data_IF_175139872500
#
_entry.id   IF_175139872500
#
_cell.length_a   1.000
_cell.length_b   1.000
_cell.length_c   1.000
_cell.angle_alpha   90.00
_cell.angle_beta   90.00
_cell.angle_gamma   90.00
#
_symmetry.space_group_name_H-M   'P 1'
#
loop_
_entity.id
_entity.type
_entity.pdbx_description
1 polymer ?
#
# COMPACT_ATOMS: atom_id res chain seq x y z
N UNK A 1 -2.85 30.75 16.38
CA UNK A 1 -3.62 29.95 17.56
C UNK A 1 -4.79 29.66 16.97
N UNK A 2 -5.18 27.90 16.29
CA UNK A 2 -5.17 26.62 16.77
C UNK A 2 -4.40 25.68 16.73
N UNK A 3 -2.87 25.86 17.08
CA UNK A 3 -2.05 24.74 16.59
C UNK A 3 -2.30 23.04 17.97
N UNK A 4 -3.86 22.51 17.59
CA UNK A 4 -3.96 21.12 18.27
C UNK A 4 -3.27 20.27 17.54
N UNK A 5 -2.55 19.42 17.37
CA UNK A 5 -2.19 18.29 17.12
C UNK A 5 -2.68 17.37 18.15
N UNK A 6 -3.62 16.84 18.46
CA UNK A 6 -4.15 15.71 19.43
C UNK A 6 -3.19 14.45 18.96
N UNK A 7 -1.73 14.43 20.01
CA UNK A 7 -1.38 13.07 19.69
C UNK A 7 -2.13 12.29 20.60
N UNK A 8 -3.74 11.31 20.24
CA UNK A 8 -3.91 10.33 20.35
C UNK A 8 -3.49 9.94 22.22
N UNK A 9 -2.73 9.32 22.91
CA UNK A 9 -2.69 8.91 24.48
C UNK A 9 -1.52 9.91 24.93
N UNK A 10 -2.52 10.56 25.66
CA UNK A 10 -2.29 10.21 26.97
C UNK A 10 -3.41 11.64 28.01
N UNK A 11 -3.90 11.06 28.86
CA UNK A 11 -4.31 11.58 30.12
C UNK A 11 -3.73 11.88 31.45
N UNK A 12 -3.22 12.23 31.85
CA UNK A 12 -2.78 12.62 33.36
C UNK A 12 -0.96 12.76 33.76
N UNK A 13 -0.47 13.57 34.45
CA UNK A 13 0.58 14.39 34.37
C UNK A 13 1.56 13.55 35.26
N UNK A 14 3.21 13.75 34.84
CA UNK A 14 4.11 13.00 35.48
C UNK A 14 4.46 11.94 34.67
N UNK A 15 5.42 12.05 33.96
CA UNK A 15 6.46 10.90 33.28
C UNK A 15 5.78 10.77 31.59
N UNK A 16 6.55 10.80 30.60
CA UNK A 16 6.54 10.74 28.86
C UNK A 16 5.89 9.75 29.01
N UNK A 17 4.13 9.98 27.50
CA UNK A 17 3.86 8.96 27.68
C UNK A 17 3.03 9.55 25.98
N UNK A 18 2.15 8.65 25.45
CA UNK A 18 3.14 8.66 23.92
C UNK A 18 1.74 7.74 23.38
N UNK A 19 1.66 8.39 22.02
CA UNK A 19 0.76 8.30 20.62
C UNK A 19 1.28 7.32 19.72
N UNK A 20 1.76 6.04 20.25
CA UNK A 20 2.00 4.69 20.11
C UNK A 20 1.86 3.73 21.42
N UNK A 21 0.70 3.13 21.42
CA UNK A 21 0.38 2.66 22.83
C UNK A 21 0.88 3.00 24.16
N UNK A 22 0.26 3.33 24.84
CA UNK A 22 0.46 3.19 26.80
C UNK A 22 -0.38 3.65 27.39
N UNK A 23 -0.65 2.93 28.42
CA UNK A 23 -1.62 3.13 29.84
C UNK A 23 -0.91 2.47 30.81
N UNK A 24 -0.69 2.73 31.88
CA UNK A 24 -0.15 1.93 33.18
C UNK A 24 -1.17 2.07 33.62
N UNK A 25 -1.73 0.73 34.47
CA UNK A 25 -3.24 0.30 35.20
C UNK A 25 -2.11 -0.03 36.47
N UNK A 26 -2.91 0.89 37.56
CA UNK A 26 -1.72 0.59 38.76
C UNK A 26 -2.16 -0.02 39.81
N UNK A 27 -2.88 -1.32 39.37
CA UNK A 27 -3.66 -2.08 39.89
C UNK A 27 -3.45 -3.53 40.24
N UNK A 28 -2.97 -3.80 38.76
CA UNK A 28 -2.53 -5.83 38.33
C UNK A 28 -1.53 -6.05 38.27
N UNK A 29 -0.61 -4.78 38.16
CA UNK A 29 1.45 -5.36 37.60
C UNK A 29 1.20 -5.97 36.42
N UNK A 30 0.21 -6.56 35.49
CA UNK A 30 -0.38 -7.17 34.39
C UNK A 30 0.03 -6.79 33.01
N UNK A 31 1.60 -6.44 32.22
CA UNK A 31 1.31 -5.40 31.52
C UNK A 31 0.71 -6.24 29.95
N UNK A 32 -0.32 -5.73 29.51
CA UNK A 32 -0.85 -6.42 28.21
C UNK A 32 -0.73 -4.76 27.19
N UNK A 33 0.70 -4.71 26.39
CA UNK A 33 0.17 -3.82 25.06
C UNK A 33 -0.19 -4.53 23.97
N UNK A 34 -0.80 -3.55 22.99
CA UNK A 34 -0.83 -3.88 21.24
C UNK A 34 0.02 -2.79 20.82
N UNK A 35 0.87 -3.66 20.20
CA UNK A 35 1.75 -3.38 19.16
C UNK A 35 1.57 -2.64 17.72
N UNK A 36 1.31 -1.04 17.70
CA UNK A 36 0.80 -1.03 15.91
C UNK A 36 1.78 -0.21 15.13
N UNK A 37 3.22 -0.04 15.30
CA UNK A 37 4.36 -0.23 14.44
C UNK A 37 4.84 -1.28 14.53
N UNK A 38 4.96 -2.29 15.33
CA UNK A 38 5.82 -3.55 15.64
C UNK A 38 4.63 -4.64 15.27
N UNK A 39 3.51 -4.83 14.72
CA UNK A 39 2.07 -5.17 14.02
C UNK A 39 2.29 -5.20 12.89
N UNK A 40 2.86 -3.68 12.34
CA UNK A 40 3.22 -3.40 10.69
C UNK A 40 4.34 -4.02 10.30
N UNK A 41 5.63 -3.56 11.59
CA UNK A 41 6.80 -4.37 11.28
C UNK A 41 6.95 -5.90 10.94
N UNK A 42 6.46 -6.37 11.89
CA UNK A 42 6.40 -8.14 12.15
C UNK A 42 5.27 -8.37 11.40
N UNK A 43 4.36 -7.80 10.88
CA UNK A 43 3.18 -8.81 10.64
C UNK A 43 2.27 -7.85 9.09
N UNK A 44 3.06 -6.77 8.81
CA UNK A 44 2.63 -6.45 7.83
C UNK A 44 3.81 -6.25 6.02
N UNK A 45 3.37 -6.24 4.93
CA UNK A 45 3.67 -6.06 3.86
C UNK A 45 4.76 -4.82 4.12
N UNK A 46 5.82 -4.26 3.55
CA UNK A 46 6.37 -3.15 3.43
C UNK A 46 5.79 -2.20 2.06
N UNK A 47 4.43 -2.15 2.28
CA UNK A 47 3.56 -1.23 1.42
C UNK A 47 2.56 -0.81 2.17
N UNK A 48 2.44 0.90 1.77
CA UNK A 48 1.65 1.98 2.53
C UNK A 48 1.10 2.67 1.27
N UNK A 49 -0.31 2.57 1.84
CA UNK A 49 -1.21 3.63 0.98
C UNK A 49 -1.57 5.33 1.78
N UNK A 50 -0.54 5.91 1.55
CA UNK A 50 -1.07 7.72 1.75
C UNK A 50 -2.59 7.83 1.44
N UNK A 51 -3.06 8.94 2.49
CA UNK A 51 -4.20 9.31 1.56
C UNK A 51 -4.65 10.02 2.84
N UNK A 52 -5.68 11.55 2.53
CA UNK A 52 -6.17 12.41 3.16
C UNK A 52 -7.77 12.54 2.96
N UNK A 53 -8.30 12.16 4.11
CA UNK A 53 -9.80 12.94 3.77
C UNK A 53 -10.43 14.38 4.53
N UNK A 54 -11.68 15.10 4.04
CA UNK A 54 -11.57 16.14 4.75
C UNK A 54 -12.74 15.72 5.86
N UNK A 55 -12.70 16.28 6.92
CA UNK A 55 -13.95 16.20 8.13
C UNK A 55 -15.03 16.75 7.37
N UNK A 56 -16.24 16.58 7.93
CA UNK A 56 -17.27 16.50 7.75
C UNK A 56 -18.41 17.69 8.87
N UNK A 57 -18.97 18.02 8.25
CA UNK A 57 -20.64 18.95 9.14
C UNK A 57 -19.37 19.95 10.03
N UNK A 58 -19.70 19.99 11.17
CA UNK A 58 -19.06 21.84 11.63
C UNK A 58 -17.58 21.93 11.87
N UNK A 59 -16.97 20.94 11.79
CA UNK A 59 -15.65 21.10 12.26
C UNK A 59 -14.64 20.91 10.85
N UNK A 60 -14.43 22.37 10.44
CA UNK A 60 -13.15 22.36 9.64
C UNK A 60 -11.81 21.53 9.87
N UNK A 61 -10.91 20.97 8.48
CA UNK A 61 -9.90 20.23 8.62
C UNK A 61 -9.94 18.72 7.53
N UNK A 62 -8.61 18.47 8.08
CA UNK A 62 -8.61 16.74 7.02
C UNK A 62 -8.15 15.67 8.39
N UNK A 63 -8.25 14.94 7.79
CA UNK A 63 -7.66 13.43 8.77
C UNK A 63 -6.65 12.86 7.10
N UNK A 64 -5.13 12.86 7.51
CA UNK A 64 -4.16 12.15 6.72
C UNK A 64 -4.13 10.72 7.35
N UNK A 65 -3.80 9.91 6.47
CA UNK A 65 -3.63 8.42 7.26
C UNK A 65 -2.69 7.59 6.41
N UNK A 66 -2.13 7.28 6.99
CA UNK A 66 -0.96 5.81 6.41
C UNK A 66 -2.15 4.33 7.16
N UNK A 67 -1.74 3.89 5.89
CA UNK A 67 -2.89 2.18 6.12
C UNK A 67 -1.67 1.56 5.32
N UNK A 68 -1.36 0.02 5.74
CA UNK A 68 -1.10 -0.51 5.26
C UNK A 68 -1.70 -1.82 5.14
N UNK A 69 -1.47 -3.46 4.30
CA UNK A 69 -2.04 -4.10 3.92
C UNK A 69 -1.10 -5.52 4.48
N UNK A 70 -2.06 -6.21 6.15
CA UNK A 70 -1.47 -6.99 6.74
C UNK A 70 -1.42 -8.40 5.63
N UNK A 71 -0.72 -9.76 6.50
CA UNK A 71 -0.22 -11.06 5.94
C UNK A 71 -1.59 -11.74 5.40
N UNK A 72 -2.71 -11.17 5.68
CA UNK A 72 -4.37 -11.73 5.26
C UNK A 72 -4.71 -11.08 4.46
N UNK A 73 -4.21 -9.70 3.84
CA UNK A 73 -4.85 -8.58 2.85
C UNK A 73 -5.75 -8.06 3.38
N UNK A 74 -6.28 -7.85 4.73
CA UNK A 74 -6.59 -6.47 5.78
C UNK A 74 -5.89 -5.48 5.45
N UNK A 75 -6.51 -4.46 5.33
CA UNK A 75 -6.39 -3.36 5.62
C UNK A 75 -6.02 -3.06 7.07
N UNK A 76 -4.94 -2.35 7.42
CA UNK A 76 -4.32 -2.09 8.88
C UNK A 76 -3.56 -0.68 9.15
N UNK A 77 -4.48 0.05 9.74
CA UNK A 77 -4.43 1.24 9.90
C UNK A 77 -2.49 1.50 10.84
N UNK A 78 -1.80 2.04 10.11
CA UNK A 78 -0.53 2.52 10.77
C UNK A 78 -0.29 3.59 11.28
N UNK A 79 -1.08 4.86 10.91
CA UNK A 79 -0.69 5.99 11.87
C UNK A 79 -1.81 7.22 11.25
N UNK A 80 -2.47 8.21 12.09
CA UNK A 80 -3.94 9.08 11.71
C UNK A 80 -3.10 10.54 12.09
N UNK A 81 -3.28 11.42 11.46
CA UNK A 81 -3.46 12.55 12.23
C UNK A 81 -4.41 13.70 11.68
N UNK A 82 -4.91 14.16 12.55
CA UNK A 82 -5.61 15.60 12.57
C UNK A 82 -5.21 16.61 11.70
N UNK A 83 -5.31 17.35 10.97
CA UNK A 83 -4.62 18.40 10.51
C UNK A 83 -5.85 19.40 10.05
N UNK A 84 -5.33 20.85 10.12
CA UNK A 84 -6.10 22.11 9.41
C UNK A 84 -6.56 21.87 7.88
N UNK A 85 -5.47 21.76 6.94
CA UNK A 85 -5.08 21.98 5.49
C UNK A 85 -4.35 20.12 5.46
N UNK A 86 -4.80 19.76 4.17
CA UNK A 86 -3.61 19.14 3.13
C UNK A 86 -3.04 19.63 2.52
N UNK A 87 -1.72 20.08 3.31
CA UNK A 87 -0.83 20.85 2.48
C UNK A 87 1.14 20.41 2.34
N UNK A 88 1.13 20.90 1.99
CA UNK A 88 3.34 20.48 2.38
C UNK A 88 3.69 20.27 3.63
N UNK A 89 3.43 21.18 4.52
CA UNK A 89 3.15 21.40 5.92
C UNK A 89 3.23 19.89 7.26
N UNK A 90 1.67 19.79 6.69
CA UNK A 90 1.07 18.65 7.52
C UNK A 90 1.32 17.59 7.02
N UNK A 91 1.70 17.02 5.67
CA UNK A 91 2.37 15.81 4.92
C UNK A 91 3.77 15.53 5.37
N UNK A 92 4.77 16.87 5.82
CA UNK A 92 5.94 17.01 5.79
C UNK A 92 5.98 16.39 7.44
N UNK A 93 5.27 17.34 8.05
CA UNK A 93 4.95 16.74 9.92
C UNK A 93 4.60 15.30 10.03
N UNK A 94 3.80 14.48 9.23
CA UNK A 94 3.01 13.83 8.95
C UNK A 94 4.05 12.72 8.73
N UNK A 95 4.89 12.77 8.16
CA UNK A 95 5.85 11.76 7.19
C UNK A 95 7.43 11.43 8.06
N UNK A 96 7.55 12.90 8.58
CA UNK A 96 8.49 12.98 9.42
C UNK A 96 8.34 11.74 10.78
N UNK A 97 6.97 12.32 11.73
CA UNK A 97 6.93 11.53 12.40
C UNK A 97 6.67 10.16 12.31
N UNK A 98 6.56 9.35 11.23
CA UNK A 98 6.26 8.05 10.80
C UNK A 98 7.42 7.86 10.87
N UNK A 99 8.42 8.41 10.10
CA UNK A 99 10.08 8.02 9.67
C UNK A 99 10.83 7.89 11.32
N UNK A 100 9.98 8.83 12.04
CA UNK A 100 11.09 8.40 13.32
C UNK A 100 10.18 7.08 14.23
N UNK A 101 9.25 6.53 13.65
CA UNK A 101 8.62 5.47 14.50
C UNK A 101 8.75 4.18 13.81
N UNK A 102 8.95 3.95 12.38
CA UNK A 102 8.90 3.08 11.26
C UNK A 102 9.81 2.51 10.46
N UNK A 103 10.59 4.40 10.17
CA UNK A 103 11.53 4.18 9.24
C UNK A 103 13.63 4.34 9.54
N UNK A 104 13.85 3.76 10.94
CA UNK A 104 14.96 3.40 10.98
C UNK A 104 15.10 2.52 10.96
N UNK A 105 14.60 1.27 10.28
CA UNK A 105 15.48 -0.17 10.05
C UNK A 105 15.58 -0.28 8.45
N UNK A 106 16.76 0.19 8.44
CA UNK A 106 17.39 0.47 7.05
C UNK A 106 17.22 -1.29 6.32
N UNK A 107 16.82 -2.18 7.24
CA UNK A 107 16.57 -3.56 5.76
C UNK A 107 15.42 -3.54 5.47
N UNK A 108 14.24 -3.07 5.98
CA UNK A 108 12.78 -2.70 5.78
C UNK A 108 13.03 -1.52 4.32
N UNK A 109 13.48 -1.30 3.16
CA UNK A 109 13.23 -0.31 2.42
C UNK A 109 11.31 -0.45 1.97
N UNK A 110 10.63 0.41 2.62
CA UNK A 110 9.25 0.54 1.97
C UNK A 110 8.92 1.18 0.56
N UNK A 111 7.71 0.74 0.50
CA UNK A 111 6.95 1.15 -1.13
C UNK A 111 5.96 2.27 -0.82
N UNK A 112 5.76 3.42 -0.97
CA UNK A 112 4.25 4.13 -0.95
C UNK A 112 3.78 4.36 -2.33
N UNK A 113 2.44 4.34 -1.77
CA UNK A 113 1.01 4.47 -2.48
C UNK A 113 0.23 5.76 -2.66
N UNK A 114 0.22 6.88 -3.44
CA UNK A 114 0.12 8.19 -3.26
C UNK A 114 -1.42 8.64 -4.16
N UNK A 115 -2.37 9.34 -3.75
CA UNK A 115 -2.99 10.07 -4.95
C UNK A 115 -2.71 11.09 -5.58
N UNK A 116 -1.04 11.37 -5.66
CA UNK A 116 -0.40 12.72 -5.68
C UNK A 116 -0.89 13.65 -5.23
N UNK A 117 -1.31 14.18 -4.22
CA UNK A 117 -1.94 15.44 -3.55
C UNK A 117 -0.91 16.46 -3.37
N UNK A 118 -0.68 17.55 -3.04
CA UNK A 118 -0.23 18.36 -3.42
C UNK A 118 0.78 18.15 -1.90
N UNK A 119 2.03 18.41 -1.96
CA UNK A 119 3.27 18.18 -1.21
C UNK A 119 3.26 17.21 -0.84
N UNK A 120 2.67 16.02 -0.76
CA UNK A 120 3.12 14.84 -0.76
C UNK A 120 3.94 14.14 -1.21
N UNK A 121 4.64 14.05 -2.73
CA UNK A 121 5.87 13.58 -2.74
C UNK A 121 7.14 14.30 -2.50
N UNK A 122 6.89 15.39 -2.35
CA UNK A 122 7.83 16.67 -1.95
C UNK A 122 8.15 15.85 -0.30
N UNK A 123 7.26 15.85 0.41
CA UNK A 123 7.22 15.44 1.50
C UNK A 123 8.15 13.88 1.76
N UNK A 124 7.81 12.92 0.93
CA UNK A 124 8.72 11.66 1.48
C UNK A 124 9.71 11.44 0.48
N UNK A 125 10.02 12.37 -0.46
CA UNK A 125 11.60 12.55 -0.97
C UNK A 125 12.67 13.60 0.37
N UNK A 126 11.97 13.73 1.22
CA UNK A 126 12.63 14.81 2.09
C UNK A 126 12.85 13.43 3.23
N UNK A 127 11.67 12.74 3.80
CA UNK A 127 11.60 12.04 4.99
C UNK A 127 12.01 10.80 4.46
N UNK A 128 11.86 9.99 3.25
CA UNK A 128 12.15 8.85 3.06
C UNK A 128 12.95 8.37 1.75
N UNK A 129 13.99 9.32 1.33
CA UNK A 129 14.71 8.96 0.19
C UNK A 129 15.07 7.60 -0.24
N UNK A 130 15.06 6.95 0.33
CA UNK A 130 15.69 5.37 -0.12
C UNK A 130 14.10 4.79 -0.30
N UNK A 131 13.16 5.06 -0.43
CA UNK A 131 11.75 4.40 -0.32
C UNK A 131 11.41 4.86 -1.86
N UNK A 132 10.79 3.96 -2.25
CA UNK A 132 9.63 3.73 -3.63
C UNK A 132 8.54 4.25 -3.59
N UNK A 133 8.15 4.82 -4.80
CA UNK A 133 6.95 5.77 -4.70
C UNK A 133 5.43 5.19 -5.89
N UNK A 134 4.53 4.48 -5.93
CA UNK A 134 3.42 4.03 -7.04
C UNK A 134 2.53 5.23 -6.53
N UNK A 135 1.91 5.60 -7.68
CA UNK A 135 0.95 6.47 -8.14
C UNK A 135 -0.33 5.86 -8.09
N UNK A 136 -1.36 6.19 -7.41
CA UNK A 136 -2.78 5.74 -7.48
C UNK A 136 -3.32 5.63 -8.90
N UNK A 137 -3.84 4.61 -9.96
CA UNK A 137 -3.89 4.64 -10.99
C UNK A 137 -5.43 5.54 -11.40
N UNK A 138 -6.19 5.07 -10.51
CA UNK A 138 -7.54 5.35 -10.06
C UNK A 138 -7.68 6.79 -10.28
N UNK A 139 -6.28 7.76 -9.38
CA UNK A 139 -6.04 8.95 -9.57
C UNK A 139 -5.75 9.42 -10.81
N UNK A 140 -5.12 8.45 -11.71
CA UNK A 140 -4.20 9.06 -13.10
C UNK A 140 -5.21 9.06 -13.76
N UNK A 141 -6.09 8.47 -14.02
CA UNK A 141 -7.03 8.06 -14.80
C UNK A 141 -7.80 9.51 -14.53
N UNK A 142 -8.62 9.75 -13.18
CA UNK A 142 -9.57 11.21 -13.24
C UNK A 142 -8.83 12.04 -13.60
N UNK A 143 -7.50 12.61 -13.06
CA UNK A 143 -6.82 13.39 -13.65
C UNK A 143 -7.00 13.24 -15.13
N UNK A 144 -6.61 12.22 -16.27
CA UNK A 144 -6.98 11.78 -17.47
C UNK A 144 -8.17 12.45 -18.09
N UNK A 145 -9.15 11.90 -17.65
CA UNK A 145 -10.67 12.37 -17.87
C UNK A 145 -10.83 13.87 -17.75
N UNK A 146 -9.95 14.75 -16.44
CA UNK A 146 -10.60 15.99 -16.51
C UNK A 146 -9.72 16.63 -17.35
N UNK A 147 -8.53 16.38 -17.90
CA UNK A 147 -7.69 16.98 -18.91
C UNK A 147 -8.13 16.43 -20.43
N UNK A 148 -8.77 15.39 -20.66
CA UNK A 148 -8.99 15.31 -21.96
C UNK A 148 -10.53 14.25 -21.82
N UNK A 149 -11.55 15.11 -22.70
CA UNK A 149 -13.26 14.49 -22.78
C UNK A 149 -13.13 13.18 -23.53
N UNK A 150 -12.89 12.02 -22.92
CA UNK A 150 -13.03 10.63 -23.45
C UNK A 150 -13.12 9.54 -22.31
N UNK A 151 -14.26 8.46 -22.84
CA UNK A 151 -14.16 7.36 -21.40
C UNK A 151 -13.03 6.39 -21.81
N UNK A 152 -13.25 6.27 -23.62
CA UNK A 152 -12.32 5.29 -24.08
C UNK A 152 -11.33 4.63 -23.90
N UNK A 153 -10.53 5.75 -22.88
CA UNK A 153 -8.84 5.20 -22.75
C UNK A 153 -8.62 4.64 -21.27
N UNK A 154 -10.04 4.56 -20.51
CA UNK A 154 -9.41 4.13 -19.00
C UNK A 154 -9.31 2.54 -19.12
N UNK A 155 -10.35 1.97 -19.90
CA UNK A 155 -9.52 0.36 -19.74
C UNK A 155 -8.65 0.17 -20.59
N UNK A 156 -7.64 1.05 -21.83
CA UNK A 156 -6.75 0.90 -21.98
C UNK A 156 -5.39 0.97 -21.06
N UNK A 157 -5.91 2.18 -20.33
CA UNK A 157 -4.86 2.31 -19.36
C UNK A 157 -4.74 1.53 -17.83
N UNK A 158 -6.02 0.55 -17.56
CA UNK A 158 -5.94 -0.49 -16.62
C UNK A 158 -4.74 -1.41 -17.34
N UNK A 159 -5.02 -1.55 -18.50
CA UNK A 159 -4.74 -3.33 -19.09
C UNK A 159 -2.86 -2.82 -19.34
N UNK A 160 -2.58 -1.75 -19.28
CA UNK A 160 -1.24 -1.27 -19.33
C UNK A 160 -1.00 -0.92 -18.31
N UNK A 161 -1.42 -1.25 -17.21
CA UNK A 161 -0.97 -0.62 -15.71
C UNK A 161 -0.78 -1.66 -15.39
N UNK A 162 -1.78 -3.09 -15.48
CA UNK A 162 -1.61 -4.54 -14.90
C UNK A 162 -0.71 -5.65 -15.56
N UNK A 163 -0.55 -4.79 -16.94
CA UNK A 163 0.58 -6.22 -17.30
C UNK A 163 1.83 -5.96 -16.74
N UNK A 164 1.93 -7.57 -16.28
CA UNK A 164 2.82 -7.79 -15.67
C UNK A 164 4.29 -8.04 -16.33
N UNK A 165 4.84 -7.65 -17.79
CA UNK A 165 5.88 -7.70 -18.46
C UNK A 165 6.04 -6.61 -18.89
N UNK A 166 7.37 -6.06 -19.98
CA UNK A 166 7.25 -5.25 -21.16
C UNK A 166 6.66 -5.07 -22.45
N UNK A 167 6.25 -6.64 -22.69
CA UNK A 167 5.78 -6.65 -23.94
C UNK A 167 4.77 -6.21 -23.86
N UNK A 168 3.70 -7.13 -22.92
CA UNK A 168 1.87 -6.90 -22.85
C UNK A 168 2.13 -5.42 -22.79
N UNK A 169 2.78 -4.89 -21.72
CA UNK A 169 2.59 -3.06 -21.83
C UNK A 169 3.07 -2.52 -22.89
N UNK A 170 3.69 -2.53 -23.89
CA UNK A 170 4.22 -2.08 -25.03
C UNK A 170 2.76 -2.29 -26.08
N UNK A 171 2.00 -3.60 -26.37
CA UNK A 171 0.84 -3.79 -26.76
C UNK A 171 -0.15 -2.73 -26.63
N UNK A 172 -0.47 -3.00 -25.25
CA UNK A 172 -1.19 -2.47 -24.18
C UNK A 172 -1.32 -0.66 -25.13
N UNK A 173 0.10 0.15 -24.74
CA UNK A 173 0.40 1.11 -24.80
C UNK A 173 0.13 1.77 -26.56
N UNK A 174 0.57 0.96 -27.20
CA UNK A 174 0.32 0.72 -29.12
C UNK A 174 -0.98 1.01 -29.43
N UNK A 175 -1.77 -0.38 -28.57
CA UNK A 175 -3.65 0.28 -29.10
C UNK A 175 -3.81 1.45 -28.55
N UNK A 176 -3.44 1.50 -27.06
CA UNK A 176 -3.73 3.40 -26.54
C UNK A 176 -3.42 4.32 -27.69
N UNK A 177 -2.23 4.12 -27.94
CA UNK A 177 -1.43 5.38 -29.07
C UNK A 177 -2.70 5.46 -30.05
N UNK A 178 -3.23 4.18 -30.85
CA UNK A 178 -3.84 4.52 -32.06
C UNK A 178 -5.42 4.55 -31.59
N UNK A 179 -5.95 4.43 -30.95
CA UNK A 179 -7.57 5.17 -30.07
C UNK A 179 -7.29 6.44 -29.94
N UNK A 180 -6.61 6.76 -28.79
CA UNK A 180 -6.59 7.92 -28.34
C UNK A 180 -4.82 8.40 -27.93
N UNK A 181 -4.44 8.89 -28.63
CA UNK A 181 -3.59 9.86 -28.80
C UNK A 181 -2.83 10.68 -28.00
N UNK A 182 -3.61 11.67 -27.47
CA UNK A 182 -3.67 12.46 -26.22
C UNK A 182 -3.71 11.85 -25.13
N UNK A 183 -4.23 10.61 -24.74
CA UNK A 183 -4.42 9.75 -23.86
C UNK A 183 -2.90 9.21 -23.39
N UNK A 184 -2.22 8.38 -24.68
CA UNK A 184 -0.95 8.04 -24.86
C UNK A 184 0.11 8.72 -24.57
N UNK A 185 0.23 10.06 -25.05
CA UNK A 185 0.73 11.61 -24.73
C UNK A 185 1.02 11.92 -23.43
N UNK A 186 -0.65 11.60 -22.71
CA UNK A 186 -0.51 11.96 -21.08
C UNK A 186 0.43 11.00 -20.16
N UNK A 187 -0.08 9.86 -20.24
CA UNK A 187 0.66 8.86 -20.01
C UNK A 187 2.32 8.74 -19.38
N UNK A 188 2.58 8.89 -21.18
CA UNK A 188 4.41 9.03 -21.69
C UNK A 188 4.87 9.83 -20.64
N UNK A 189 4.23 10.90 -20.08
CA UNK A 189 4.98 11.85 -18.97
C UNK A 189 5.21 11.37 -17.57
N UNK A 190 4.53 10.66 -17.14
CA UNK A 190 4.13 9.70 -15.98
C UNK A 190 5.51 9.09 -15.68
N UNK A 191 6.48 8.72 -15.49
CA UNK A 191 7.63 7.31 -15.20
C UNK A 191 6.79 5.96 -15.09
N UNK A 192 6.71 4.74 -16.15
CA UNK A 192 6.17 3.72 -15.89
C UNK A 192 6.38 2.64 -14.61
N UNK A 193 7.60 3.28 -13.93
CA UNK A 193 8.22 2.88 -12.75
C UNK A 193 6.97 2.97 -11.57
N UNK A 194 6.13 4.33 -11.66
CA UNK A 194 5.18 4.69 -10.88
C UNK A 194 3.53 4.16 -10.60
N UNK A 195 3.05 3.77 -12.10
CA UNK A 195 2.16 3.67 -12.30
C UNK A 195 1.94 2.50 -12.85
N UNK A 196 2.67 1.08 -13.78
CA UNK A 196 2.66 0.21 -14.40
C UNK A 196 3.40 -0.92 -13.55
N UNK A 197 2.70 -2.02 -13.27
CA UNK A 197 3.23 -2.92 -12.42
C UNK A 197 4.81 -3.43 -13.16
N UNK A 198 4.59 -3.98 -14.37
CA UNK A 198 5.83 -4.37 -15.25
C UNK A 198 7.11 -3.64 -14.75
N UNK A 199 6.88 -2.73 -14.30
CA UNK A 199 8.24 -1.31 -14.10
C UNK A 199 8.31 -0.85 -12.39
N UNK A 200 7.56 -1.69 -11.28
CA UNK A 200 7.65 -1.64 -10.32
C UNK A 200 8.83 -2.17 -9.51
N UNK A 201 9.44 -1.52 -8.72
CA UNK A 201 10.46 -1.91 -8.05
C UNK A 201 10.22 -3.53 -7.54
N UNK A 202 11.19 -4.30 -7.51
CA UNK A 202 11.35 -5.47 -7.27
C UNK A 202 11.22 -6.02 -5.88
N UNK A 203 11.49 -4.80 -4.87
CA UNK A 203 12.01 -5.08 -3.68
C UNK A 203 10.48 -5.55 -2.73
N UNK A 204 9.46 -5.02 -3.40
CA UNK A 204 8.02 -5.12 -2.94
C UNK A 204 7.44 -5.99 -3.53
N UNK A 205 6.69 -7.41 -3.21
CA UNK A 205 6.07 -8.33 -4.00
C UNK A 205 4.42 -7.84 -3.75
N UNK A 206 3.68 -6.47 -4.26
CA UNK A 206 2.66 -6.17 -4.35
C UNK A 206 2.29 -6.00 -6.35
N UNK A 207 1.12 -6.21 -6.18
CA UNK A 207 0.42 -6.11 -7.28
C UNK A 207 -0.32 -4.86 -7.24
N UNK A 208 -0.66 -4.31 -6.44
CA UNK A 208 -1.82 -3.16 -6.48
C UNK A 208 -1.12 -1.64 -7.09
N UNK A 209 -2.07 -1.79 -8.06
CA UNK A 209 -1.66 -0.43 -8.61
C UNK A 209 -2.52 0.89 -8.20
N UNK A 210 -3.71 0.67 -7.10
CA UNK A 210 -4.34 1.45 -6.73
C UNK A 210 -4.42 1.72 -5.54
N UNK A 211 -4.80 2.71 -4.67
CA UNK A 211 -4.87 3.25 -3.13
C UNK A 211 -5.87 2.67 -2.48
N UNK A 212 -6.80 1.37 -3.22
CA UNK A 212 -7.84 1.01 -2.31
C UNK A 212 -7.41 0.45 -1.10
N UNK A 213 -6.73 0.79 -0.58
CA UNK A 213 -6.41 0.37 0.91
C UNK A 213 -7.07 1.27 1.94
N UNK A 214 -6.67 2.35 0.91
CA UNK A 214 -6.61 4.01 2.13
C UNK A 214 -7.80 4.07 1.86
N UNK A 215 -8.13 3.94 0.88
CA UNK A 215 -9.72 4.09 0.19
C UNK A 215 -10.57 3.51 0.80
N UNK A 216 -10.51 1.99 1.49
CA UNK A 216 -11.10 1.42 1.92
C UNK A 216 -11.40 1.54 3.76
N UNK A 217 -10.04 2.57 3.89
CA UNK A 217 -9.79 2.66 5.56
C UNK A 217 -10.67 4.19 5.87
N UNK A 218 -10.88 4.95 4.57
CA UNK A 218 -11.71 6.41 4.69
C UNK A 218 -13.12 5.95 4.47
N UNK A 219 -13.19 5.24 3.88
CA UNK A 219 -14.88 4.39 4.01
C UNK A 219 -14.92 3.84 5.38
N UNK A 220 -14.25 3.38 6.05
CA UNK A 220 -14.52 2.81 7.72
C UNK A 220 -14.18 3.66 8.17
N UNK A 221 -14.19 4.41 8.33
CA UNK A 221 -13.81 6.15 9.36
C UNK A 221 -14.74 7.05 9.13
N UNK A 222 -15.80 7.27 7.60
CA UNK A 222 -16.90 7.81 7.56
C UNK A 222 -17.86 8.64 8.22
N UNK A 223 -17.87 7.61 8.95
CA UNK A 223 -19.29 7.43 10.25
C UNK A 223 -18.93 8.21 11.25
N UNK A 224 -17.59 8.69 11.35
CA UNK A 224 -16.86 9.64 12.65
C UNK A 224 -16.66 10.70 12.23
N UNK A 225 -16.67 10.95 10.91
CA UNK A 225 -16.10 12.30 10.66
C UNK A 225 -16.71 13.87 10.74
N UNK A 226 -18.13 13.10 10.58
CA UNK A 226 -19.19 14.27 11.37
C UNK A 226 -19.17 14.87 13.03
N UNK A 227 -18.12 13.91 13.72
CA UNK A 227 -18.52 14.22 15.36
C UNK A 227 -17.12 15.31 15.31
N UNK A 228 -17.07 16.18 16.71
CA UNK A 228 -16.19 16.19 17.45
C UNK A 228 -14.52 15.69 17.37
N UNK A 229 -13.74 16.64 17.84
CA UNK A 229 -12.19 15.76 16.88
C UNK A 229 -12.01 14.68 18.12
N UNK A 230 -12.37 15.19 19.14
CA UNK A 230 -11.81 14.21 20.16
C UNK A 230 -13.20 12.94 20.36
N UNK A 231 -14.43 13.24 19.85
CA UNK A 231 -15.12 11.87 19.49
C UNK A 231 -15.00 10.94 18.90
N UNK A 232 -14.74 11.60 17.56
CA UNK A 232 -14.09 11.18 16.65
C UNK A 232 -12.79 10.19 16.69
N UNK A 233 -11.54 10.80 17.37
CA UNK A 233 -10.40 10.28 18.04
C UNK A 233 -10.37 8.84 18.58
N UNK A 234 -11.70 8.71 19.79
CA UNK A 234 -11.66 7.97 20.62
C UNK A 234 -12.45 6.79 19.92
N UNK A 235 -13.39 6.99 19.07
CA UNK A 235 -14.27 6.67 18.07
C UNK A 235 -13.40 5.35 17.49
N UNK A 236 -12.43 6.17 16.35
CA UNK A 236 -11.78 5.86 15.79
C UNK A 236 -10.32 4.80 16.93
N UNK A 237 -10.24 5.07 17.76
CA UNK A 237 -9.16 3.84 18.58
C UNK A 237 -9.99 2.96 19.14
N UNK A 238 -11.25 2.75 19.77
CA UNK A 238 -12.23 1.98 19.30
C UNK A 238 -12.26 1.00 18.58
N UNK A 239 -12.64 1.62 17.41
CA UNK A 239 -12.97 0.53 15.95
C UNK A 239 -11.54 0.33 15.63
N UNK A 240 -10.19 0.51 15.68
CA UNK A 240 -8.79 0.32 15.68
C UNK A 240 -9.09 -1.19 16.77
N UNK A 241 -9.43 -0.79 18.23
CA UNK A 241 -9.09 -1.60 19.20
C UNK A 241 -10.09 -3.26 18.77
N UNK A 242 -11.43 -3.01 18.52
CA UNK A 242 -11.80 -4.14 18.64
C UNK A 242 -11.23 -4.86 16.93
N UNK A 243 -11.12 -4.73 16.12
CA UNK A 243 -10.68 -5.22 14.67
C UNK A 243 -9.41 -6.01 15.18
N UNK A 244 -9.05 -5.44 15.81
CA UNK A 244 -7.53 -6.19 16.18
C UNK A 244 -7.57 -7.28 17.04
N UNK A 245 -8.40 -6.68 18.09
CA UNK A 245 -9.26 -8.16 18.58
C UNK A 245 -9.67 -9.18 17.93
N UNK A 246 -10.54 -8.77 16.85
CA UNK A 246 -11.05 -9.61 15.96
C UNK A 246 -9.81 -10.29 15.51
N UNK A 247 -8.92 -9.79 14.39
CA UNK A 247 -8.01 -10.21 13.77
C UNK A 247 -7.22 -11.22 14.83
N UNK A 248 -7.19 -11.50 16.28
CA UNK A 248 -5.94 -12.14 16.72
C UNK A 248 -7.32 -13.26 17.39
N UNK A 249 -8.52 -13.12 17.87
CA UNK A 249 -8.83 -14.43 17.79
C UNK A 249 -9.69 -15.00 16.64
N UNK A 250 -9.13 -14.71 15.43
CA UNK A 250 -9.74 -15.28 14.09
C UNK A 250 -8.25 -16.07 13.88
N UNK A 251 -7.07 -15.20 14.57
CA UNK A 251 -5.66 -15.54 14.02
C UNK A 251 -5.43 -16.98 14.78
N UNK A 252 -5.87 -17.45 16.27
CA UNK A 252 -5.97 -18.28 17.12
C UNK A 252 -6.15 -19.94 16.76
N UNK A 253 -7.38 -19.42 15.46
CA UNK A 253 -8.30 -20.51 14.65
C UNK A 253 -7.04 -20.99 13.45
N UNK A 254 -5.52 -20.46 13.77
CA UNK A 254 -4.96 -20.93 12.33
C UNK A 254 -4.48 -21.92 12.61
N UNK A 255 -4.34 -23.20 11.85
CA UNK A 255 -3.69 -24.29 12.13
C UNK A 255 -2.72 -24.60 11.24
N UNK A 256 -2.39 -23.37 10.37
CA UNK A 256 -1.08 -23.33 9.38
C UNK A 256 0.04 -21.71 9.56
N UNK A 257 0.82 -21.77 9.15
CA UNK A 257 1.92 -20.31 9.23
C UNK A 257 1.74 -19.71 7.91
N UNK A 258 0.76 -19.69 7.50
CA UNK A 258 0.51 -19.17 6.18
C UNK A 258 -0.80 -18.63 6.38
N UNK A 259 -1.46 -17.96 6.35
CA UNK A 259 -2.68 -16.86 6.37
C UNK A 259 -3.69 -17.73 5.08
N UNK A 260 -5.11 -17.72 5.31
CA UNK A 260 -5.67 -18.37 5.01
C UNK A 260 -6.07 -17.49 3.54
N UNK A 261 -5.92 -16.27 3.30
CA UNK A 261 -6.02 -15.98 1.89
C UNK A 261 -5.39 -15.77 1.14
N UNK A 262 -4.18 -16.00 1.89
CA UNK A 262 -3.00 -16.19 0.86
C UNK A 262 -2.81 -18.07 0.56
N UNK A 263 -3.28 -18.95 1.70
CA UNK A 263 -3.39 -20.38 0.74
C UNK A 263 -4.18 -20.23 0.04
N UNK A 264 -5.26 -19.29 0.04
CA UNK A 264 -6.37 -19.69 -1.11
C UNK A 264 -6.13 -19.91 -2.24
N UNK A 265 -4.88 -17.99 -2.67
CA UNK A 265 -4.74 -17.68 -3.72
C UNK A 265 -3.50 -18.97 -4.29
N UNK A 266 -2.89 -19.17 -3.19
CA UNK A 266 -1.86 -20.13 -3.66
C UNK A 266 -2.41 -21.43 -4.38
N UNK A 267 -3.82 -22.13 -3.78
CA UNK A 267 -4.39 -23.15 -4.08
C UNK A 267 -5.07 -22.63 -5.91
N UNK A 268 -5.93 -21.64 -6.05
CA UNK A 268 -5.83 -20.88 -6.93
C UNK A 268 -5.10 -20.73 -8.19
N UNK A 269 -3.65 -20.49 -7.76
CA UNK A 269 -2.80 -20.49 -8.98
C UNK A 269 -2.45 -21.68 -9.56
N UNK A 270 -2.29 -22.53 -8.17
CA UNK A 270 -1.51 -23.89 -8.77
C UNK A 270 -2.57 -24.11 -9.49
N UNK A 271 -4.16 -24.42 -9.48
CA UNK A 271 -5.04 -25.04 -10.31
C UNK A 271 -5.07 -24.46 -11.55
N UNK A 272 -4.52 -23.10 -11.84
CA UNK A 272 -5.00 -21.99 -13.00
C UNK A 272 -3.48 -22.54 -13.50
N UNK A 273 -1.87 -23.11 -12.96
CA UNK A 273 -0.82 -23.82 -13.67
C UNK A 273 -0.95 -24.59 -14.32
N UNK A 274 -2.08 -25.82 -13.63
CA UNK A 274 -2.33 -26.91 -14.43
C UNK A 274 -2.54 -26.68 -16.08
N UNK A 275 -2.95 -25.83 -16.85
CA UNK A 275 -3.74 -25.42 -18.38
C UNK A 275 -1.95 -24.97 -18.94
N UNK A 276 -0.72 -24.29 -17.80
CA UNK A 276 0.36 -23.98 -18.86
C UNK A 276 1.27 -25.01 -18.78
N UNK A 277 1.64 -25.11 -20.36
CA UNK A 277 2.66 -25.92 -20.63
C UNK A 277 3.93 -25.24 -20.24
N UNK A 278 5.18 -25.75 -19.74
CA UNK A 278 6.48 -25.28 -19.60
C UNK A 278 7.24 -25.97 -20.47
N UNK A 279 8.37 -25.51 -21.10
CA UNK A 279 8.84 -25.85 -22.10
C UNK A 279 10.58 -26.06 -21.38
N UNK A 280 11.36 -26.94 -20.50
CA UNK A 280 12.70 -26.21 -20.48
C UNK A 280 13.56 -26.38 -21.39
N UNK A 281 13.99 -25.04 -21.80
CA UNK A 281 15.24 -24.64 -22.55
C UNK A 281 16.71 -24.98 -22.15
N UNK A 282 16.65 -24.61 -20.91
CA UNK A 282 18.13 -24.60 -19.96
C UNK A 282 17.44 -24.68 -18.42
N UNK A 283 18.66 -24.99 -17.49
CA UNK A 283 18.28 -25.18 -16.54
C UNK A 283 17.77 -24.08 -15.57
N UNK A 284 17.87 -22.51 -15.94
CA UNK A 284 17.24 -21.28 -15.71
C UNK A 284 15.96 -20.85 -16.80
N UNK A 285 16.18 -21.36 -18.11
CA UNK A 285 15.16 -21.00 -19.53
C UNK A 285 13.97 -21.88 -19.13
N UNK A 286 13.06 -21.39 -19.52
CA UNK A 286 11.65 -21.88 -19.76
C UNK A 286 10.57 -21.25 -20.91
N UNK A 287 10.10 -22.01 -21.78
CA UNK A 287 8.90 -21.58 -22.89
C UNK A 287 8.18 -21.72 -21.77
N UNK A 288 7.45 -20.90 -21.49
CA UNK A 288 5.60 -21.09 -20.87
C UNK A 288 4.61 -20.78 -21.96
N UNK A 289 3.68 -21.48 -22.66
CA UNK A 289 2.61 -21.41 -23.03
C UNK A 289 1.11 -21.58 -22.79
N UNK A 290 1.07 -20.49 -22.43
CA UNK A 290 -0.70 -20.13 -21.65
C UNK A 290 -1.66 -19.67 -22.41
N UNK A 291 -2.65 -20.77 -23.45
CA UNK A 291 -3.54 -20.84 -24.39
C UNK A 291 -3.30 -20.18 -25.79
N UNK A 292 -3.08 -18.98 -25.94
CA UNK A 292 -2.54 -18.03 -27.27
C UNK A 292 -0.99 -17.25 -27.18
N UNK A 293 -0.62 -16.97 -25.77
CA UNK A 293 0.56 -16.60 -25.40
C UNK A 293 1.80 -17.38 -25.09
N UNK A 294 2.81 -17.45 -25.78
CA UNK A 294 4.14 -18.01 -25.91
C UNK A 294 4.98 -17.17 -25.05
N UNK A 295 5.74 -16.78 -23.87
CA UNK A 295 6.35 -16.04 -23.26
C UNK A 295 7.94 -17.09 -22.73
N UNK A 296 9.05 -16.42 -23.15
CA UNK A 296 10.03 -16.54 -22.90
C UNK A 296 10.55 -16.32 -20.88
N UNK A 297 10.87 -17.31 -20.01
CA UNK A 297 10.95 -17.17 -18.50
C UNK A 297 12.18 -17.29 -18.40
N UNK A 298 13.22 -16.54 -17.82
CA UNK A 298 14.30 -16.76 -17.11
C UNK A 298 13.94 -16.90 -15.57
N UNK A 299 14.14 -18.23 -14.86
CA UNK A 299 14.55 -17.85 -13.72
C UNK A 299 15.64 -17.34 -13.38
N UNK A 300 15.86 -15.84 -12.51
CA UNK A 300 16.99 -15.71 -11.75
C UNK A 300 16.24 -15.72 -10.58
N UNK A 301 17.64 -16.57 -9.79
CA UNK A 301 18.11 -16.97 -8.28
C UNK A 301 17.83 -15.53 -7.20
N UNK A 302 16.75 -15.24 -6.71
CA UNK A 302 16.19 -14.90 -5.72
C UNK A 302 16.02 -14.83 -4.23
N UNK A 303 17.09 -14.72 -3.40
CA UNK A 303 16.65 -14.86 -2.00
C UNK A 303 15.67 -14.25 -1.47
N UNK A 304 14.25 -15.11 -1.64
CA UNK A 304 13.43 -14.31 -0.49
C UNK A 304 12.98 -14.49 1.08
N UNK A 305 13.34 -13.47 1.57
CA UNK A 305 13.52 -13.49 3.20
C UNK A 305 12.08 -13.21 3.72
N UNK A 306 11.04 -13.87 3.74
CA UNK A 306 9.28 -14.18 4.50
C UNK A 306 9.28 -14.11 6.17
N UNK A 307 9.84 -12.97 6.65
CA UNK A 307 9.83 -13.16 8.01
C UNK A 307 11.18 -13.54 8.42
N UNK A 308 10.95 -14.57 9.68
CA UNK A 308 12.37 -15.57 10.29
C UNK A 308 12.39 -16.71 9.19
N UNK A 309 11.79 -16.61 8.42
CA UNK A 309 11.96 -18.13 6.90
C UNK A 309 12.68 -17.47 5.88
N UNK A 310 13.74 -17.70 5.28
CA UNK A 310 14.23 -18.28 3.75
C UNK A 310 13.43 -18.91 3.26
N UNK A 311 12.11 -18.59 1.98
CA UNK A 311 11.63 -19.30 1.12
C UNK A 311 13.08 -18.93 -0.27
N UNK A 312 13.52 -20.01 -0.64
CA UNK A 312 13.85 -19.89 -2.15
C UNK A 312 12.70 -19.59 -3.29
N UNK A 313 12.81 -18.64 -3.72
CA UNK A 313 11.51 -18.10 -4.74
C UNK A 313 12.28 -17.98 -6.19
N UNK A 314 11.90 -18.19 -7.03
CA UNK A 314 12.54 -18.08 -8.31
C UNK A 314 11.68 -16.66 -9.25
N UNK A 315 12.34 -15.38 -9.50
CA UNK A 315 12.02 -14.45 -10.22
C UNK A 315 12.20 -15.02 -11.67
N UNK A 316 10.74 -14.67 -12.56
CA UNK A 316 10.36 -14.63 -14.02
C UNK A 316 11.14 -13.68 -14.66
N UNK A 317 12.22 -13.43 -15.14
CA UNK A 317 12.67 -12.38 -15.88
C UNK A 317 12.40 -12.64 -17.42
N UNK A 318 12.18 -11.38 -18.06
CA UNK A 318 12.33 -11.54 -19.77
C UNK A 318 13.07 -10.44 -20.30
N UNK A 319 14.77 -11.43 -20.75
CA UNK A 319 15.47 -10.71 -21.29
C UNK A 319 15.36 -10.22 -23.36
N UNK A 320 14.59 -9.38 -22.92
CA UNK A 320 14.05 -8.90 -24.24
C UNK A 320 14.13 -7.21 -24.37
N UNK A 321 14.60 -6.39 -24.69
CA UNK A 321 14.71 -5.16 -24.40
C UNK A 321 15.73 -4.46 -23.38
N UNK A 322 16.78 -4.48 -23.69
CA UNK A 322 17.80 -3.10 -22.94
C UNK A 322 17.78 -1.98 -23.49
#
# INVERSE_FOLDING_TARGET
MLRQVVQLWTYGEGNKSWFCGSFEDNYTGSKHSFQVPEGFILGCRPFIGLDGCHLKGKFPGGIIATTAIDANFGVFPVAVAICEVECKDSWGWFLQHLYEHIGLDDNRRLTFMTDRQKGVIDAIEMWWPGSSNRFCLRHIIDNLRAKHRGNQSSDMVWKAAKSSNNADFEIAMREMQETDQDAYNYMMKIPTKHWSRHAFDEHVKSDHVSNNISECFNNWIDKFRGQPTLTLLENMRRAIMKRIHKRHEDAKKWSTVISRLVMKKMIENQDDGRFVQVICADEFEYEVKDKTLITMLILVWKNVIVGLGQLVAFHASMPWLS
#
